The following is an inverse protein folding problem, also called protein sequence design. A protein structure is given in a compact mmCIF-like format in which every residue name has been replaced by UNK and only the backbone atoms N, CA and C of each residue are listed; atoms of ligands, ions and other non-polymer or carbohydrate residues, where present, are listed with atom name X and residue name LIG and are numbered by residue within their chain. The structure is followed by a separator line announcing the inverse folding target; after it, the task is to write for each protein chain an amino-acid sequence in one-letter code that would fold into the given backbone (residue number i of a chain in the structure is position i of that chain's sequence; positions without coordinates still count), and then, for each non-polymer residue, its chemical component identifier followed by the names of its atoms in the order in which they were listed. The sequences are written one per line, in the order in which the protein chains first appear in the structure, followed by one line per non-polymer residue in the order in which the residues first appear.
data_IF_461460122079
#
_entry.id   IF_461460122079
#
_cell.length_a   1.000
_cell.length_b   1.000
_cell.length_c   1.000
_cell.angle_alpha   90.00
_cell.angle_beta   90.00
_cell.angle_gamma   90.00
#
_symmetry.space_group_name_H-M   'P 1'
#
loop_
_entity.id
_entity.type
_entity.pdbx_description
1 polymer ?
#
# COMPACT_ATOMS: atom_id res chain seq x y z
N UNK A 1 -15.30 -12.16 18.01
CA UNK A 1 -15.99 -12.29 19.12
C UNK A 1 -15.35 -11.95 20.54
N UNK A 2 -14.30 -11.64 20.37
CA UNK A 2 -12.88 -11.16 21.31
C UNK A 2 -13.48 -9.50 21.91
N UNK A 3 -13.92 -9.20 20.74
CA UNK A 3 -14.11 -7.81 21.44
C UNK A 3 -15.98 -7.07 21.07
N UNK A 4 -16.48 -8.82 20.47
CA UNK A 4 -17.67 -8.23 20.56
C UNK A 4 -18.57 -8.90 21.62
N UNK A 5 -17.95 -9.20 22.86
CA UNK A 5 -18.48 -10.01 23.89
C UNK A 5 -18.10 -9.34 25.25
N UNK A 6 -17.19 -8.25 25.18
CA UNK A 6 -16.34 -7.28 26.38
C UNK A 6 -15.63 -8.42 26.98
N UNK A 7 -14.68 -9.03 26.60
CA UNK A 7 -14.19 -10.26 27.41
C UNK A 7 -12.69 -9.85 27.36
N UNK A 8 -12.47 -8.17 26.78
CA UNK A 8 -11.51 -7.37 26.70
C UNK A 8 -11.96 -6.35 28.09
N UNK A 9 -12.98 -6.28 28.62
CA UNK A 9 -13.43 -5.30 29.82
C UNK A 9 -12.52 -5.30 31.26
N UNK A 10 -11.44 -4.49 31.18
CA UNK A 10 -10.86 -4.37 32.12
C UNK A 10 -11.70 -4.44 33.93
N UNK A 11 -11.24 -5.05 34.49
CA UNK A 11 -12.06 -5.47 35.59
C UNK A 11 -12.06 -3.84 36.10
N UNK A 12 -13.56 -3.57 36.20
CA UNK A 12 -14.08 -2.17 36.44
C UNK A 12 -14.78 -2.24 37.84
N UNK A 13 -13.95 -1.83 38.50
CA UNK A 13 -13.85 -1.53 40.12
C UNK A 13 -12.94 0.23 40.11
N UNK A 14 -13.93 1.27 40.29
CA UNK A 14 -13.68 2.58 40.18
C UNK A 14 -12.67 3.03 40.47
N UNK A 15 -12.13 3.60 39.73
CA UNK A 15 -11.48 5.21 40.32
C UNK A 15 -10.02 4.74 40.88
N UNK A 16 -8.71 4.44 40.69
CA UNK A 16 -7.24 4.68 41.28
C UNK A 16 -6.25 4.09 40.84
N UNK A 17 -4.93 4.73 40.53
CA UNK A 17 -3.74 3.81 40.39
C UNK A 17 -3.99 2.25 40.44
N UNK A 18 -4.15 2.20 41.90
CA UNK A 18 -4.45 0.80 42.65
C UNK A 18 -5.45 -0.12 42.00
N UNK A 19 -6.16 0.35 41.09
CA UNK A 19 -7.73 -0.70 40.97
C UNK A 19 -7.11 -1.64 40.14
N UNK A 20 -8.14 -3.19 40.05
CA UNK A 20 -7.90 -4.41 39.41
C UNK A 20 -7.86 -3.69 38.03
N UNK A 21 -6.26 -4.44 37.12
CA UNK A 21 -6.17 -4.16 35.92
C UNK A 21 -5.94 -5.52 35.39
N UNK A 22 -5.97 -5.42 33.91
CA UNK A 22 -5.89 -7.00 33.28
C UNK A 22 -7.33 -7.79 32.86
N UNK A 23 -6.76 -9.11 32.13
CA UNK A 23 -7.92 -9.89 31.77
C UNK A 23 -7.95 -9.44 29.84
N UNK A 24 -7.51 -8.78 29.23
CA UNK A 24 -7.56 -8.38 28.02
C UNK A 24 -6.75 -9.35 27.50
N UNK A 25 -7.45 -10.42 26.50
CA UNK A 25 -6.87 -10.66 25.12
C UNK A 25 -6.16 -9.47 24.02
N UNK A 26 -5.08 -10.09 23.68
CA UNK A 26 -4.44 -9.07 22.69
C UNK A 26 -4.15 -9.93 21.60
N UNK A 27 -4.61 -9.88 20.34
CA UNK A 27 -4.20 -10.58 19.14
C UNK A 27 -3.91 -9.45 18.30
N UNK A 28 -2.79 -9.46 17.79
CA UNK A 28 -2.46 -9.03 15.81
C UNK A 28 -3.64 -9.21 14.95
N UNK A 29 -4.47 -8.21 15.34
CA UNK A 29 -6.11 -8.90 14.57
C UNK A 29 -6.28 -8.33 13.40
N UNK A 30 -6.81 -9.47 12.28
CA UNK A 30 -7.12 -8.49 11.10
C UNK A 30 -7.96 -7.52 10.69
N UNK A 31 -7.79 -6.85 9.76
CA UNK A 31 -8.31 -5.96 8.99
C UNK A 31 -9.23 -6.29 7.81
N UNK A 32 -9.05 -5.37 6.84
CA UNK A 32 -10.02 -5.83 5.79
C UNK A 32 -9.03 -7.17 4.47
N UNK A 33 -7.78 -6.52 4.89
CA UNK A 33 -7.07 -7.47 3.97
C UNK A 33 -6.95 -8.72 5.05
N UNK A 34 -6.79 -9.52 3.92
CA UNK A 34 -6.58 -11.39 4.33
C UNK A 34 -4.74 -11.20 3.71
N UNK A 35 -3.96 -11.27 5.24
CA UNK A 35 -2.47 -11.64 4.78
C UNK A 35 -1.97 -12.50 5.15
N UNK A 36 -0.89 -13.28 5.37
CA UNK A 36 -0.16 -14.35 6.00
C UNK A 36 0.18 -13.63 7.01
N UNK A 37 0.06 -13.96 8.39
CA UNK A 37 0.05 -13.62 9.73
C UNK A 37 0.58 -14.58 10.49
N UNK A 38 1.67 -14.66 11.62
CA UNK A 38 2.44 -15.00 13.12
C UNK A 38 1.27 -15.43 14.03
N UNK A 39 -0.09 -14.47 14.06
CA UNK A 39 -0.95 -14.90 15.28
C UNK A 39 -1.97 -15.71 14.76
N UNK A 40 -2.09 -16.25 13.61
CA UNK A 40 -2.66 -17.73 13.63
C UNK A 40 -1.79 -18.67 12.45
N UNK A 41 -1.36 -19.81 12.66
CA UNK A 41 -0.39 -20.49 11.98
C UNK A 41 -1.14 -21.70 11.90
N UNK A 42 -1.25 -22.54 10.74
CA UNK A 42 -1.16 -23.95 10.55
C UNK A 42 0.45 -24.22 9.62
N UNK A 43 0.57 -25.41 10.63
CA UNK A 43 2.28 -25.90 10.43
C UNK A 43 1.98 -27.43 9.81
N UNK A 44 0.95 -27.91 8.82
CA UNK A 44 0.93 -28.73 8.28
C UNK A 44 1.03 -30.47 9.43
N UNK A 45 0.80 -30.02 10.86
CA UNK A 45 0.37 -31.43 11.15
C UNK A 45 -0.45 -31.25 12.33
N UNK A 46 -1.60 -31.22 11.88
CA UNK A 46 -3.03 -31.19 11.69
C UNK A 46 -3.46 -30.07 13.07
N UNK A 47 -1.97 -29.15 13.49
CA UNK A 47 -2.51 -28.32 14.56
C UNK A 47 -2.85 -26.83 13.97
N UNK A 48 -3.40 -26.26 15.10
CA UNK A 48 -3.63 -24.42 14.73
C UNK A 48 -3.00 -24.11 15.92
N UNK A 49 -1.95 -23.10 15.31
CA UNK A 49 -1.09 -22.16 16.49
C UNK A 49 -1.53 -20.72 16.43
N UNK A 50 -2.34 -20.64 17.70
CA UNK A 50 -2.55 -18.65 17.89
C UNK A 50 -1.58 -18.45 18.65
N UNK A 51 -0.85 -17.35 18.17
CA UNK A 51 -0.26 -16.14 18.97
C UNK A 51 -0.95 -15.09 19.57
N UNK A 52 -1.14 -14.80 20.62
CA UNK A 52 -1.87 -13.57 21.42
C UNK A 52 -1.16 -13.33 22.52
N UNK A 53 -1.50 -12.14 23.14
CA UNK A 53 -0.85 -11.99 24.20
C UNK A 53 -1.98 -11.97 25.68
N UNK A 54 -1.49 -11.52 26.70
CA UNK A 54 -2.60 -12.05 27.70
C UNK A 54 -1.78 -10.55 28.75
N UNK A 55 -3.13 -9.49 29.63
CA UNK A 55 -2.48 -9.12 30.91
C UNK A 55 -3.10 -9.36 31.81
N UNK A 56 -1.98 -10.29 32.50
CA UNK A 56 -2.23 -10.72 34.03
C UNK A 56 -2.88 -10.27 35.03
N UNK A 57 -3.99 -10.21 35.73
CA UNK A 57 -4.55 -9.66 36.69
C UNK A 57 -3.74 -9.26 38.14
N UNK A 58 -3.37 -8.59 38.62
CA UNK A 58 -2.59 -7.50 39.43
C UNK A 58 -3.68 -6.90 40.49
N UNK A 59 -3.19 -6.24 41.96
CA UNK A 59 -3.69 -5.54 42.46
C UNK A 59 -2.59 -4.85 43.07
N UNK A 60 -2.04 -3.90 42.43
CA UNK A 60 -0.57 -3.16 42.51
C UNK A 60 0.54 -4.26 42.50
N UNK A 61 1.27 -4.56 42.94
CA UNK A 61 2.25 -5.74 43.02
C UNK A 61 1.94 -7.23 43.39
N UNK A 62 0.52 -7.25 44.06
CA UNK A 62 -0.11 -8.73 44.18
C UNK A 62 -0.73 -9.46 42.87
N UNK A 63 -0.37 -10.94 42.76
CA UNK A 63 -0.74 -11.01 41.70
C UNK A 63 -2.17 -11.84 42.21
N UNK A 64 -3.54 -11.54 41.57
CA UNK A 64 -4.56 -11.70 41.62
C UNK A 64 -5.00 -13.46 40.70
N UNK A 65 -4.67 -14.36 41.83
CA UNK A 65 -4.56 -15.76 41.23
C UNK A 65 -5.73 -16.30 40.75
N UNK A 66 -6.92 -16.10 41.79
CA UNK A 66 -8.37 -16.79 40.86
C UNK A 66 -8.61 -15.89 40.06
N UNK A 67 -8.22 -14.84 39.61
CA UNK A 67 -9.30 -13.87 38.35
C UNK A 67 -8.28 -14.34 36.96
N UNK A 68 -6.45 -14.81 37.78
CA UNK A 68 -5.91 -15.01 36.52
C UNK A 68 -6.54 -16.69 35.99
N UNK A 69 -6.74 -17.98 37.03
CA UNK A 69 -7.34 -18.34 36.66
C UNK A 69 -8.90 -18.73 35.92
N UNK A 70 -9.59 -17.48 36.00
CA UNK A 70 -10.94 -17.77 35.41
C UNK A 70 -10.47 -16.90 34.06
N UNK A 71 -9.56 -16.04 33.80
CA UNK A 71 -8.88 -15.63 32.84
C UNK A 71 -8.66 -16.66 31.87
N UNK A 72 -7.46 -17.32 32.22
CA UNK A 72 -6.85 -18.97 31.46
C UNK A 72 -7.06 -20.00 32.05
N UNK A 73 -7.68 -20.54 32.32
CA UNK A 73 -8.43 -21.97 32.71
C UNK A 73 -9.57 -21.83 32.28
N UNK A 74 -10.67 -20.87 32.33
CA UNK A 74 -11.86 -21.07 31.86
C UNK A 74 -12.26 -19.91 31.00
N UNK A 75 -11.97 -18.78 30.57
CA UNK A 75 -12.89 -17.62 29.23
C UNK A 75 -11.38 -18.02 28.27
N UNK A 76 -10.24 -18.61 28.39
CA UNK A 76 -9.62 -19.17 27.36
C UNK A 76 -9.95 -20.50 26.43
N UNK A 77 -10.14 -21.10 27.56
CA UNK A 77 -10.98 -22.72 27.29
C UNK A 77 -11.91 -22.00 26.39
N UNK A 78 -12.74 -21.52 26.82
CA UNK A 78 -14.10 -21.63 25.98
C UNK A 78 -14.11 -20.92 24.76
N UNK A 79 -12.99 -20.06 24.94
CA UNK A 79 -12.65 -18.96 23.58
C UNK A 79 -12.13 -20.34 22.50
N UNK A 80 -11.37 -20.58 22.72
CA UNK A 80 -10.56 -21.75 21.80
C UNK A 80 -11.39 -22.81 21.59
N UNK A 81 -12.93 -23.42 22.27
CA UNK A 81 -13.43 -24.59 21.51
C UNK A 81 -14.71 -23.31 20.71
N UNK A 82 -14.87 -22.26 20.90
CA UNK A 82 -15.69 -21.68 19.90
C UNK A 82 -15.47 -20.83 18.98
N UNK A 83 -13.78 -20.93 18.84
CA UNK A 83 -13.26 -20.02 17.59
C UNK A 83 -12.03 -21.31 16.80
N UNK A 84 -11.88 -22.05 17.28
CA UNK A 84 -10.60 -23.60 16.54
C UNK A 84 -11.41 -24.69 16.22
N UNK A 85 -12.88 -24.63 16.83
CA UNK A 85 -13.37 -26.26 16.76
C UNK A 85 -14.55 -25.92 15.44
N UNK A 86 -14.07 -26.72 14.28
CA UNK A 86 -15.05 -26.68 13.24
C UNK A 86 -16.47 -26.95 13.21
N UNK A 87 -17.00 -27.60 14.72
CA UNK A 87 -18.26 -28.02 14.47
C UNK A 87 -19.30 -26.56 15.46
N UNK A 88 -18.12 -26.06 15.69
CA UNK A 88 -18.67 -24.49 16.86
C UNK A 88 -19.16 -23.37 15.98
N UNK A 89 -18.05 -23.21 14.62
CA UNK A 89 -17.92 -22.36 13.59
C UNK A 89 -19.03 -22.54 12.99
N UNK A 90 -19.79 -21.14 12.36
CA UNK A 90 -20.64 -20.85 11.28
C UNK A 90 -19.90 -21.43 10.11
N UNK A 91 -19.95 -22.96 9.26
CA UNK A 91 -19.35 -23.53 8.30
C UNK A 91 -19.34 -22.90 6.96
N UNK A 92 -20.40 -21.58 6.78
CA UNK A 92 -21.13 -21.37 5.36
C UNK A 92 -19.79 -20.11 5.26
N UNK A 93 -19.95 -19.68 6.72
CA UNK A 93 -18.91 -18.24 6.74
C UNK A 93 -17.77 -18.25 6.23
N UNK A 94 -17.32 -19.68 7.05
CA UNK A 94 -15.94 -20.14 6.83
C UNK A 94 -15.62 -20.87 5.36
N UNK A 95 -16.59 -21.17 4.73
CA UNK A 95 -16.17 -21.82 3.41
C UNK A 95 -16.63 -20.76 2.73
N UNK A 96 -17.13 -19.60 2.54
CA UNK A 96 -17.14 -18.16 1.77
C UNK A 96 -15.91 -17.67 2.19
N UNK A 97 -15.57 -17.45 3.58
CA UNK A 97 -14.00 -16.82 3.57
C UNK A 97 -12.91 -17.38 2.58
N UNK A 98 -12.78 -18.22 2.92
CA UNK A 98 -11.80 -19.52 1.84
C UNK A 98 -12.12 -19.08 0.30
N UNK A 99 -13.41 -19.70 -0.12
CA UNK A 99 -13.66 -19.56 -1.63
C UNK A 99 -12.90 -17.92 -1.91
N UNK A 100 -13.49 -17.27 -1.30
CA UNK A 100 -13.40 -15.96 -1.54
C UNK A 100 -11.71 -15.27 -2.01
N UNK A 101 -10.80 -16.00 -0.84
CA UNK A 101 -9.90 -15.82 -0.90
C UNK A 101 -9.11 -16.47 -2.16
N UNK A 102 -9.46 -17.65 -2.30
CA UNK A 102 -8.77 -18.72 -3.71
C UNK A 102 -9.51 -17.69 -4.51
N UNK A 103 -10.32 -17.43 -4.92
CA UNK A 103 -11.21 -16.63 -6.22
C UNK A 103 -10.26 -15.69 -6.43
N UNK A 104 -10.09 -14.78 -5.51
CA UNK A 104 -9.36 -13.50 -5.78
C UNK A 104 -7.69 -13.81 -6.23
N UNK A 105 -7.21 -15.25 -6.06
CA UNK A 105 -5.63 -15.66 -6.43
C UNK A 105 -6.06 -16.05 -7.57
N UNK A 106 -6.85 -16.67 -7.88
CA UNK A 106 -6.80 -17.41 -9.70
C UNK A 106 -7.31 -16.23 -10.25
N UNK A 107 -7.91 -15.01 -10.38
CA UNK A 107 -8.26 -13.68 -11.02
C UNK A 107 -6.84 -13.77 -11.13
N UNK A 108 -6.17 -12.75 -9.99
CA UNK A 108 -4.88 -12.23 -10.02
C UNK A 108 -4.00 -13.35 -10.82
N UNK A 109 -3.78 -14.25 -11.12
CA UNK A 109 -3.01 -15.60 -11.91
C UNK A 109 -3.33 -14.95 -12.91
N UNK A 110 -4.65 -14.99 -13.31
CA UNK A 110 -4.84 -14.72 -14.70
C UNK A 110 -4.19 -13.38 -15.45
N UNK A 111 -4.00 -12.39 -14.58
CA UNK A 111 -3.93 -11.02 -14.91
C UNK A 111 -2.04 -10.86 -16.23
N UNK A 112 -1.62 -11.67 -16.04
CA UNK A 112 -0.39 -11.81 -17.24
C UNK A 112 -1.10 -12.42 -17.77
N UNK A 113 -1.43 -13.73 -18.21
CA UNK A 113 -1.90 -14.27 -19.16
C UNK A 113 -2.87 -13.56 -20.35
N UNK A 114 -3.67 -12.24 -19.54
CA UNK A 114 -4.95 -11.66 -20.45
C UNK A 114 -3.79 -10.28 -20.61
N UNK A 115 -2.74 -10.33 -20.46
CA UNK A 115 -1.52 -8.75 -20.62
C UNK A 115 -2.44 -7.77 -19.31
N UNK A 116 -2.79 -8.07 -18.67
CA UNK A 116 -3.90 -7.15 -17.34
C UNK A 116 -2.71 -6.70 -17.06
N UNK A 117 -2.41 -5.77 -15.69
CA UNK A 117 -2.39 -4.92 -14.43
C UNK A 117 -3.07 -5.02 -13.49
N UNK A 118 -4.57 -4.65 -13.91
CA UNK A 118 -5.56 -4.85 -12.96
C UNK A 118 -6.98 -5.24 -13.56
N UNK A 119 -7.28 -6.07 -12.46
CA UNK A 119 -8.82 -6.15 -12.77
C UNK A 119 -9.73 -5.68 -12.16
N UNK A 120 -11.17 -5.29 -12.53
CA UNK A 120 -11.80 -4.58 -11.64
C UNK A 120 -13.75 -5.20 -11.52
N UNK A 121 -14.00 -5.74 -11.15
CA UNK A 121 -15.40 -6.43 -11.13
C UNK A 121 -16.23 -6.00 -11.39
N UNK A 122 -17.57 -6.14 -11.99
CA UNK A 122 -18.86 -5.40 -12.10
C UNK A 122 -19.30 -5.62 -10.64
N UNK A 123 -19.91 -4.52 -10.04
CA UNK A 123 -20.60 -4.50 -8.71
C UNK A 123 -20.05 -4.84 -8.09
N UNK A 124 -18.31 -4.41 -7.47
CA UNK A 124 -17.64 -3.78 -6.63
C UNK A 124 -18.02 -2.48 -5.76
N UNK A 125 -17.79 -2.35 -4.61
CA UNK A 125 -18.51 -1.22 -4.08
C UNK A 125 -17.05 -0.82 -3.34
N UNK A 126 -16.17 0.14 -4.78
CA UNK A 126 -14.84 0.79 -3.93
C UNK A 126 -15.07 1.50 -3.16
N UNK A 127 -15.79 3.05 -2.63
CA UNK A 127 -15.65 3.78 -1.98
C UNK A 127 -15.68 2.95 -0.69
N UNK A 128 -14.83 3.90 -0.02
CA UNK A 128 -14.85 3.81 1.46
C UNK A 128 -15.97 4.11 2.50
N UNK A 129 -16.30 3.95 3.86
CA UNK A 129 -17.18 4.71 4.51
C UNK A 129 -16.72 6.23 5.44
N UNK A 130 -15.79 6.09 5.31
CA UNK A 130 -14.77 7.35 5.80
C UNK A 130 -13.23 7.12 5.40
N UNK A 131 -12.67 8.39 5.28
CA UNK A 131 -11.03 8.51 5.29
C UNK A 131 -10.79 7.88 6.73
N UNK A 132 -11.75 7.18 7.45
CA UNK A 132 -10.65 6.96 8.40
C UNK A 132 -11.30 5.48 9.15
N UNK A 133 -12.06 5.09 7.98
CA UNK A 133 -12.59 3.87 7.95
C UNK A 133 -12.31 2.81 6.85
N UNK A 134 -11.59 1.77 6.80
CA UNK A 134 -11.28 0.72 5.87
C UNK A 134 -12.60 -0.18 5.24
N UNK A 135 -13.69 0.13 5.96
CA UNK A 135 -14.81 -0.56 5.94
C UNK A 135 -15.14 -0.21 4.49
N UNK A 136 -16.71 -0.91 3.19
CA UNK A 136 -16.82 -0.08 2.21
C UNK A 136 -18.34 0.74 2.87
N UNK A 137 -18.68 1.85 1.66
CA UNK A 137 -19.23 2.80 1.98
C UNK A 137 -20.68 1.75 2.28
N UNK A 138 -21.59 1.71 3.07
CA UNK A 138 -22.89 1.54 3.37
C UNK A 138 -23.87 2.46 3.00
N UNK A 139 -24.06 2.90 2.13
CA UNK A 139 -25.16 4.16 1.46
C UNK A 139 -26.25 3.51 0.38
N UNK A 140 -27.34 4.15 0.51
CA UNK A 140 -28.38 4.23 -0.47
C UNK A 140 -28.20 4.63 -1.51
N UNK A 141 -26.40 5.58 -2.07
CA UNK A 141 -25.98 6.71 -2.82
C UNK A 141 -24.91 5.92 -3.72
N UNK A 142 -24.00 4.81 -2.71
CA UNK A 142 -23.29 3.60 -3.32
C UNK A 142 -23.60 3.79 -4.86
N UNK A 143 -22.70 3.64 -5.82
CA UNK A 143 -22.59 3.55 -7.00
C UNK A 143 -21.51 2.29 -7.17
N UNK A 144 -22.21 0.99 -7.32
CA UNK A 144 -21.73 0.17 -7.47
C UNK A 144 -20.70 0.18 -9.20
N UNK A 145 -19.34 -0.16 -8.89
CA UNK A 145 -18.57 -0.72 -10.33
C UNK A 145 -19.60 -1.23 -11.63
N UNK A 146 -19.38 -0.67 -12.54
CA UNK A 146 -20.28 -0.42 -14.05
C UNK A 146 -18.75 -0.74 -15.38
N UNK A 147 -18.37 -1.60 -15.38
CA UNK A 147 -17.31 -1.97 -16.25
C UNK A 147 -18.24 -0.93 -17.92
N UNK A 148 -17.29 -0.29 -18.70
CA UNK A 148 -17.39 0.26 -19.69
C UNK A 148 -17.42 -1.11 -20.63
N UNK A 149 -18.47 -1.10 -21.81
CA UNK A 149 -18.46 -2.07 -22.71
C UNK A 149 -16.99 -2.56 -23.38
N UNK A 150 -16.59 -1.36 -23.92
CA UNK A 150 -15.27 -1.68 -24.65
C UNK A 150 -13.77 -2.04 -23.86
N UNK A 151 -14.05 -1.97 -22.62
CA UNK A 151 -12.92 -2.62 -21.14
C UNK A 151 -12.98 -4.22 -20.92
N UNK A 152 -14.63 -4.54 -21.41
CA UNK A 152 -14.84 -6.07 -20.92
C UNK A 152 -13.87 -6.75 -20.62
N UNK A 153 -13.96 -7.60 -19.47
CA UNK A 153 -13.09 -9.10 -20.26
C UNK A 153 -13.34 -9.67 -18.77
N UNK A 154 -13.62 -11.14 -19.24
CA UNK A 154 -14.09 -12.02 -18.61
C UNK A 154 -12.83 -13.48 -17.58
N UNK A 155 -12.88 -12.86 -16.92
CA UNK A 155 -11.79 -14.08 -16.15
C UNK A 155 -12.82 -15.15 -15.32
N UNK A 156 -12.05 -15.94 -14.72
CA UNK A 156 -12.27 -17.61 -14.08
C UNK A 156 -12.27 -17.39 -12.99
N UNK A 157 -13.39 -17.57 -11.53
CA UNK A 157 -13.11 -18.14 -10.63
C UNK A 157 -11.96 -18.96 -10.12
N UNK A 158 -12.34 -19.50 -9.19
CA UNK A 158 -11.58 -20.73 -8.70
C UNK A 158 -12.51 -21.82 -9.17
N UNK A 159 -13.88 -21.89 -8.92
CA UNK A 159 -14.39 -23.33 -9.24
C UNK A 159 -15.05 -22.83 -10.55
N UNK A 160 -14.34 -22.27 -11.73
CA UNK A 160 -14.49 -22.16 -12.90
C UNK A 160 -15.45 -21.37 -13.85
N UNK A 161 -16.46 -20.42 -12.24
CA UNK A 161 -17.28 -19.52 -12.91
C UNK A 161 -16.85 -17.89 -13.61
N UNK A 162 -17.51 -17.68 -14.09
CA UNK A 162 -16.82 -16.71 -15.13
C UNK A 162 -17.19 -15.44 -14.26
N UNK A 163 -16.22 -14.06 -13.99
CA UNK A 163 -16.82 -12.58 -14.15
C UNK A 163 -16.27 -11.45 -14.51
N UNK A 164 -17.39 -11.28 -14.83
CA UNK A 164 -17.26 -10.13 -15.98
C UNK A 164 -16.45 -9.02 -15.22
N UNK A 165 -16.00 -7.51 -15.79
CA UNK A 165 -15.43 -6.71 -15.50
C UNK A 165 -14.47 -5.67 -16.44
N UNK A 166 -13.81 -4.87 -15.73
CA UNK A 166 -13.12 -3.75 -16.56
C UNK A 166 -11.35 -4.23 -16.32
N UNK A 167 -10.79 -4.68 -17.45
CA UNK A 167 -9.38 -4.99 -17.69
C UNK A 167 -8.69 -3.70 -18.17
N UNK A 168 -7.76 -3.46 -16.95
CA UNK A 168 -6.75 -2.75 -17.44
C UNK A 168 -5.23 -3.32 -18.02
N UNK A 169 -5.10 -2.87 -19.03
CA UNK A 169 -3.84 -3.27 -20.20
C UNK A 169 -3.05 -2.95 -19.12
N UNK A 170 -1.66 -3.52 -20.07
CA UNK A 170 -0.45 -3.01 -19.60
C UNK A 170 0.17 -1.89 -20.64
N UNK A 171 0.83 -1.01 -19.86
CA UNK A 171 0.78 0.52 -21.22
C UNK A 171 1.17 1.34 -19.80
N UNK A 172 0.61 2.48 -20.62
CA UNK A 172 -0.03 3.92 -20.04
C UNK A 172 -1.32 4.26 -19.70
N UNK A 173 -1.73 3.70 -18.66
CA UNK A 173 -3.52 4.35 -18.63
C UNK A 173 -3.56 5.57 -17.70
N UNK A 174 -4.50 6.30 -17.94
CA UNK A 174 -4.95 7.39 -17.51
C UNK A 174 -6.04 7.65 -17.11
N UNK A 175 -6.11 7.85 -15.83
CA UNK A 175 -7.99 7.68 -15.03
C UNK A 175 -8.09 9.10 -15.00
N UNK A 176 -9.41 10.27 -15.85
CA UNK A 176 -9.49 11.56 -15.55
C UNK A 176 -10.77 11.76 -15.35
N UNK A 177 -11.58 13.10 -15.64
CA UNK A 177 -12.72 13.38 -15.01
C UNK A 177 -12.49 14.38 -14.35
N UNK A 178 -13.68 15.01 -13.99
CA UNK A 178 -14.14 16.09 -13.03
C UNK A 178 -13.62 15.90 -11.69
N UNK A 179 -13.56 16.69 -10.65
CA UNK A 179 -13.20 16.90 -8.96
C UNK A 179 -13.98 16.11 -7.94
N UNK A 180 -14.16 15.20 -7.63
CA UNK A 180 -15.31 14.03 -6.99
C UNK A 180 -16.31 13.49 -7.78
N UNK A 181 -15.39 13.00 -9.12
CA UNK A 181 -15.73 11.93 -10.07
C UNK A 181 -15.30 10.40 -9.38
N UNK A 182 -14.91 10.29 -8.39
CA UNK A 182 -13.97 9.19 -7.99
C UNK A 182 -12.64 8.27 -8.82
N UNK A 183 -12.18 9.12 -9.17
CA UNK A 183 -10.59 8.76 -10.00
C UNK A 183 -10.00 8.05 -9.01
N UNK A 184 -9.77 8.82 -7.72
CA UNK A 184 -8.67 8.96 -6.92
C UNK A 184 -9.48 7.55 -5.55
N UNK A 185 -10.45 7.12 -5.87
CA UNK A 185 -11.44 6.04 -5.49
C UNK A 185 -10.99 4.58 -6.34
N UNK A 186 -11.13 4.70 -7.45
CA UNK A 186 -10.82 3.87 -8.15
C UNK A 186 -9.37 3.58 -8.04
N UNK A 187 -8.40 4.44 -8.41
CA UNK A 187 -6.95 4.33 -7.80
C UNK A 187 -6.83 3.56 -6.82
N UNK A 188 -6.99 4.08 -5.69
CA UNK A 188 -7.34 3.14 -4.26
C UNK A 188 -7.29 1.50 -4.39
N UNK A 189 -8.56 1.61 -4.87
CA UNK A 189 -8.93 0.32 -5.16
C UNK A 189 -7.79 -0.65 -5.87
N UNK A 190 -7.50 -0.34 -6.84
CA UNK A 190 -6.79 -0.66 -7.81
C UNK A 190 -4.96 -1.29 -6.55
N UNK A 191 -4.72 0.11 -6.29
CA UNK A 191 -3.83 -0.01 -5.27
C UNK A 191 -3.52 -1.21 -4.46
N UNK A 192 -4.81 -1.08 -3.63
CA UNK A 192 -5.13 -2.27 -2.39
C UNK A 192 -5.35 -3.34 -3.31
N UNK A 193 -5.88 -3.78 -4.26
CA UNK A 193 -5.60 -4.72 -5.62
C UNK A 193 -4.66 -6.21 -5.28
N UNK A 194 -3.46 -5.46 -4.87
CA UNK A 194 -2.43 -6.11 -4.64
C UNK A 194 -2.92 -7.33 -3.37
N UNK A 195 -3.61 -6.59 -2.50
CA UNK A 195 -3.87 -7.62 -1.35
C UNK A 195 -4.99 -8.53 -1.90
N UNK A 196 -5.24 -9.59 -1.10
CA UNK A 196 -6.89 -10.35 -0.91
C UNK A 196 -7.62 -9.59 0.17
N UNK A 197 -8.72 -10.09 0.12
CA UNK A 197 -10.21 -9.11 1.10
C UNK A 197 -11.11 -9.83 1.61
N UNK A 198 -11.53 -9.59 2.50
CA UNK A 198 -12.84 -10.32 3.22
C UNK A 198 -13.55 -10.22 2.32
N UNK A 199 -14.74 -11.55 2.55
CA UNK A 199 -15.97 -11.09 2.25
C UNK A 199 -16.84 -10.22 2.55
N UNK A 200 -17.57 -9.16 1.45
CA UNK A 200 -18.44 -8.40 2.24
C UNK A 200 -17.20 -6.70 1.80
N UNK A 201 -16.25 -7.19 1.66
CA UNK A 201 -15.06 -5.91 1.83
C UNK A 201 -15.76 -4.48 0.66
N UNK A 202 -15.94 -5.24 -0.39
CA UNK A 202 -17.01 -4.38 -1.69
C UNK A 202 -15.75 -4.57 -2.90
N UNK A 203 -14.39 -4.59 -2.46
CA UNK A 203 -13.16 -5.03 -3.19
C UNK A 203 -12.68 -6.21 -3.26
N UNK A 204 -13.01 -7.39 -2.85
CA UNK A 204 -12.46 -8.98 -2.78
C UNK A 204 -12.76 -9.27 -4.11
N UNK A 205 -13.36 -8.44 -5.48
CA UNK A 205 -13.52 -8.96 -6.69
C UNK A 205 -12.36 -8.26 -7.57
N UNK A 206 -11.77 -7.18 -6.56
CA UNK A 206 -10.86 -6.21 -7.57
C UNK A 206 -9.25 -6.42 -7.06
N UNK A 207 -8.58 -6.84 -8.29
CA UNK A 207 -7.20 -7.49 -8.21
C UNK A 207 -6.36 -6.74 -9.24
N UNK A 208 -5.36 -6.75 -8.65
CA UNK A 208 -4.06 -5.69 -9.07
C UNK A 208 -2.72 -6.85 -8.88
N UNK A 209 -1.83 -6.65 -10.22
CA UNK A 209 -0.82 -7.26 -10.34
C UNK A 209 0.40 -7.11 -9.00
N UNK A 210 0.98 -7.97 -8.08
CA UNK A 210 1.50 -7.98 -6.65
C UNK A 210 2.77 -7.15 -7.18
N UNK A 211 3.50 -6.35 -8.28
CA UNK A 211 4.65 -5.63 -8.43
C UNK A 211 4.18 -4.43 -8.70
N UNK A 212 2.89 -3.59 -8.38
CA UNK A 212 2.45 -2.68 -8.47
C UNK A 212 2.64 -1.88 -7.04
N UNK A 213 3.34 -0.61 -7.28
CA UNK A 213 4.18 0.30 -6.67
C UNK A 213 2.88 1.42 -6.77
N UNK A 214 2.75 2.29 -5.73
CA UNK A 214 2.00 3.12 -5.41
C UNK A 214 3.48 4.47 -5.41
N UNK A 215 3.38 5.71 -6.18
CA UNK A 215 4.47 6.49 -5.73
C UNK A 215 3.67 7.87 -5.35
N UNK A 216 4.36 8.60 -4.77
CA UNK A 216 4.10 9.49 -4.59
C UNK A 216 5.05 10.80 -4.27
N UNK A 217 4.84 11.89 -3.85
CA UNK A 217 6.09 12.82 -3.10
C UNK A 217 6.10 13.03 -1.72
N UNK A 218 7.44 13.06 -1.21
CA UNK A 218 7.47 12.93 -0.13
C UNK A 218 8.82 13.68 0.68
N UNK A 219 8.10 14.77 0.14
CA UNK A 219 8.95 15.90 1.08
C UNK A 219 9.88 16.15 2.26
N UNK A 220 10.66 15.88 2.47
CA UNK A 220 11.75 16.11 3.79
C UNK A 220 12.49 14.77 4.08
N UNK A 221 12.43 14.06 3.03
CA UNK A 221 12.89 12.08 3.40
C UNK A 221 14.49 12.39 3.00
N UNK A 222 14.67 11.07 3.96
CA UNK A 222 15.98 11.01 3.62
C UNK A 222 16.19 10.12 2.21
N UNK A 223 17.48 10.17 1.55
CA UNK A 223 18.04 9.18 0.06
C UNK A 223 19.32 8.76 0.02
N UNK A 224 19.86 8.21 0.00
CA UNK A 224 21.26 7.49 0.10
C UNK A 224 21.50 6.72 -0.90
N UNK A 225 22.09 7.20 -1.71
CA UNK A 225 23.23 6.84 -2.95
C UNK A 225 22.19 6.32 -4.11
N UNK A 226 21.29 6.96 -4.58
CA UNK A 226 19.82 6.67 -5.46
C UNK A 226 20.36 7.05 -6.64
N UNK A 227 20.59 6.61 -7.65
CA UNK A 227 20.42 6.99 -9.07
C UNK A 227 19.22 7.36 -9.52
N UNK A 228 19.11 8.95 -9.86
CA UNK A 228 18.15 9.91 -9.92
C UNK A 228 18.36 10.39 -11.13
N UNK A 229 19.64 10.11 -12.11
CA UNK A 229 19.71 10.79 -13.18
C UNK A 229 18.91 10.09 -14.31
N UNK A 230 17.72 9.71 -14.22
CA UNK A 230 17.19 9.34 -15.59
C UNK A 230 16.26 10.62 -15.45
N UNK A 231 15.90 11.55 -14.25
CA UNK A 231 15.11 12.45 -14.22
C UNK A 231 15.44 13.33 -13.48
N UNK A 232 16.85 13.80 -13.11
CA UNK A 232 17.67 14.77 -12.69
C UNK A 232 19.15 14.95 -13.08
N UNK A 233 19.06 15.70 -14.17
CA UNK A 233 20.68 15.84 -14.07
C UNK A 233 21.45 16.55 -13.49
N UNK A 234 21.62 17.87 -13.67
CA UNK A 234 22.61 19.21 -12.80
C UNK A 234 22.01 19.75 -12.03
N UNK A 235 21.97 19.36 -10.69
CA UNK A 235 21.72 19.95 -9.05
C UNK A 235 22.34 20.94 -9.32
N UNK A 236 22.03 22.13 -8.58
CA UNK A 236 22.89 23.08 -7.58
C UNK A 236 23.65 22.39 -7.02
N UNK A 237 25.07 23.35 -6.77
CA UNK A 237 26.08 22.59 -6.07
C UNK A 237 26.79 21.25 -6.64
N UNK A 238 26.61 20.87 -7.96
CA UNK A 238 27.35 20.18 -8.25
C UNK A 238 27.20 18.52 -8.17
N UNK A 239 25.77 18.20 -6.93
CA UNK A 239 25.27 17.26 -6.31
C UNK A 239 25.59 15.51 -7.17
N UNK A 240 26.12 14.35 -7.66
CA UNK A 240 25.83 13.92 -8.01
C UNK A 240 24.41 13.38 -8.07
N UNK A 241 23.95 12.67 -9.31
CA UNK A 241 22.95 12.60 -9.29
C UNK A 241 22.55 10.80 -9.58
N UNK A 242 24.11 10.07 -10.23
CA UNK A 242 23.93 8.78 -10.10
C UNK A 242 24.28 8.01 -8.53
N UNK A 243 24.24 8.99 -7.64
CA UNK A 243 24.41 8.35 -6.02
C UNK A 243 23.96 9.72 -5.71
N UNK A 244 22.46 9.87 -5.87
CA UNK A 244 22.33 11.28 -4.99
C UNK A 244 22.45 10.17 -3.54
N UNK A 245 22.79 11.62 -2.64
CA UNK A 245 21.95 11.27 -1.42
C UNK A 245 21.77 13.28 -1.01
N UNK A 246 20.43 12.55 0.31
CA UNK A 246 20.16 14.00 1.09
C UNK A 246 19.41 13.58 2.22
N UNK A 247 19.99 14.38 3.78
CA UNK A 247 18.56 13.93 4.48
C UNK A 247 17.31 15.10 4.37
N UNK A 248 17.07 15.61 3.60
CA UNK A 248 16.16 16.46 3.00
C UNK A 248 16.00 16.56 1.45
N UNK A 249 15.03 15.88 0.91
CA UNK A 249 14.76 15.74 -0.75
C UNK A 249 13.80 16.76 -0.33
N UNK A 250 13.98 17.57 -1.94
CA UNK A 250 12.34 18.08 -2.60
C UNK A 250 11.07 17.21 -2.73
N UNK A 251 10.31 17.63 -2.79
CA UNK A 251 8.98 16.35 -3.45
C UNK A 251 9.48 16.24 -4.78
N UNK A 252 10.13 17.16 -6.07
CA UNK A 252 10.60 16.26 -6.95
C UNK A 252 11.80 15.31 -6.63
N UNK A 253 13.11 15.29 -6.48
CA UNK A 253 14.10 14.27 -5.78
C UNK A 253 13.72 13.38 -5.14
N UNK A 254 12.76 13.58 -4.24
CA UNK A 254 12.24 12.58 -3.26
C UNK A 254 11.12 11.66 -3.76
N UNK A 255 10.45 11.67 -4.83
CA UNK A 255 9.07 11.08 -5.79
C UNK A 255 10.63 10.72 -6.90
N UNK A 256 11.04 11.39 -7.85
CA UNK A 256 12.41 10.36 -8.47
C UNK A 256 13.26 9.27 -7.94
N UNK A 257 13.45 9.81 -6.18
CA UNK A 257 13.71 8.39 -5.62
C UNK A 257 13.05 7.27 -5.49
N UNK A 258 12.07 8.14 -5.21
CA UNK A 258 11.00 6.56 -4.85
C UNK A 258 10.28 5.86 -6.21
N UNK A 259 10.46 6.33 -7.42
CA UNK A 259 10.50 5.70 -8.53
C UNK A 259 11.42 4.66 -8.67
N UNK A 260 12.92 5.05 -8.62
CA UNK A 260 13.92 4.18 -9.00
C UNK A 260 14.30 3.49 -7.48
N UNK A 261 13.73 3.49 -6.24
CA UNK A 261 13.53 2.31 -5.39
C UNK A 261 12.56 1.33 -6.06
N UNK A 262 11.40 1.81 -6.59
CA UNK A 262 10.41 0.70 -6.81
C UNK A 262 11.04 -0.10 -7.93
N UNK A 263 11.77 0.44 -8.96
CA UNK A 263 12.22 -0.06 -10.01
C UNK A 263 13.13 -1.31 -9.51
N UNK A 264 14.38 -0.78 -8.66
CA UNK A 264 15.39 -1.40 -7.99
C UNK A 264 14.74 -2.71 -7.39
N UNK A 265 13.66 -2.62 -6.84
CA UNK A 265 12.80 -3.65 -6.20
C UNK A 265 12.07 -4.48 -7.13
N UNK A 266 12.13 -4.19 -8.34
CA UNK A 266 11.43 -4.85 -9.14
C UNK A 266 9.64 -4.82 -9.37
N UNK A 267 9.39 -3.40 -9.66
CA UNK A 267 8.10 -2.86 -10.15
C UNK A 267 7.47 -3.30 -11.00
N UNK A 268 6.96 -3.35 -11.45
CA UNK A 268 5.85 -3.70 -12.92
C UNK A 268 5.01 -2.82 -13.15
N UNK A 269 4.43 -2.33 -12.36
CA UNK A 269 3.41 -0.77 -12.85
C UNK A 269 3.45 0.45 -11.56
N UNK A 270 3.49 1.20 -11.94
CA UNK A 270 3.67 2.45 -11.20
C UNK A 270 1.91 3.41 -10.90
N UNK A 271 1.40 3.40 -9.84
CA UNK A 271 0.59 3.90 -9.94
C UNK A 271 0.41 5.39 -9.30
N UNK A 272 -0.01 6.65 -9.66
CA UNK A 272 0.44 7.50 -9.61
C UNK A 272 -1.08 8.65 -9.39
N UNK A 273 -0.78 9.24 -8.23
CA UNK A 273 -2.33 10.51 -8.20
C UNK A 273 -1.42 11.77 -8.45
N UNK A 274 -1.93 12.51 -9.23
CA UNK A 274 -1.72 14.18 -9.46
C UNK A 274 -1.87 14.62 -8.16
N UNK A 275 -2.99 14.60 -7.56
CA UNK A 275 -3.09 15.24 -6.14
C UNK A 275 -1.76 15.27 -5.18
N UNK A 276 -1.40 13.71 -5.20
CA UNK A 276 0.25 13.62 -4.16
C UNK A 276 1.52 13.48 -4.66
N UNK A 277 1.29 14.19 -5.76
CA UNK A 277 2.59 13.92 -7.12
C UNK A 277 3.49 15.29 -7.07
N UNK A 278 4.31 15.21 -7.10
CA UNK A 278 5.15 16.74 -7.58
C UNK A 278 5.26 17.28 -9.08
N UNK A 279 4.10 18.11 -8.98
CA UNK A 279 3.67 18.21 -10.69
C UNK A 279 5.11 18.79 -11.51
N UNK A 280 5.97 19.57 -11.37
CA UNK A 280 7.46 19.71 -12.12
C UNK A 280 7.90 18.27 -12.06
N UNK A 281 7.58 17.68 -11.70
CA UNK A 281 8.37 15.97 -12.03
C UNK A 281 7.34 15.29 -12.91
N UNK A 282 5.46 15.22 -12.77
CA UNK A 282 4.78 14.99 -13.46
C UNK A 282 4.76 15.40 -15.25
N UNK A 283 5.13 16.61 -15.10
CA UNK A 283 4.71 17.36 -16.24
C UNK A 283 5.74 18.97 -16.62
N UNK A 284 6.23 19.52 -17.73
CA UNK A 284 6.73 20.75 -17.47
C UNK A 284 5.93 21.45 -18.22
N UNK A 285 4.89 22.53 -18.17
CA UNK A 285 5.15 23.55 -19.21
C UNK A 285 5.35 24.33 -19.87
N UNK A 286 4.69 24.06 -21.16
CA UNK A 286 5.52 25.06 -22.46
C UNK A 286 6.33 26.61 -22.09
N UNK A 287 5.35 27.39 -21.39
CA UNK A 287 5.34 28.74 -21.19
C UNK A 287 6.75 28.78 -20.35
N UNK A 288 6.82 27.75 -18.93
CA UNK A 288 7.63 27.33 -18.47
C UNK A 288 9.34 26.82 -18.84
N UNK A 289 9.49 26.05 -20.10
CA UNK A 289 10.15 25.59 -21.00
C UNK A 289 10.85 26.43 -21.53
N UNK A 290 9.66 27.65 -22.09
CA UNK A 290 10.67 29.24 -23.11
C UNK A 290 11.17 30.21 -21.81
N UNK A 291 10.89 29.95 -20.78
CA UNK A 291 11.16 31.17 -19.96
C UNK A 291 12.45 30.51 -18.98
N UNK A 292 12.45 29.18 -18.64
CA UNK A 292 13.36 28.82 -17.69
C UNK A 292 14.13 26.97 -18.69
N UNK A 293 15.16 27.66 -19.62
CA UNK A 293 16.05 27.31 -20.41
C UNK A 293 16.72 25.99 -19.81
N UNK A 294 17.33 26.60 -18.30
CA UNK A 294 18.16 25.59 -17.34
C UNK A 294 17.40 24.53 -16.79
N UNK A 295 16.54 24.17 -16.65
CA UNK A 295 15.69 22.86 -15.91
C UNK A 295 16.77 21.43 -15.51
N UNK A 296 16.91 21.31 -14.66
CA UNK A 296 17.62 19.86 -14.84
C UNK A 296 16.53 18.78 -14.41
N UNK A 297 15.55 19.21 -14.29
CA UNK A 297 14.08 18.20 -14.71
C UNK A 297 13.68 17.94 -15.85
N UNK A 298 13.55 16.36 -16.02
CA UNK A 298 13.10 15.28 -17.48
C UNK A 298 11.87 15.50 -16.28
N UNK A 299 10.84 15.44 -17.10
CA UNK A 299 9.82 15.10 -16.55
C UNK A 299 9.27 13.74 -17.01
N UNK A 300 8.76 12.75 -15.85
CA UNK A 300 8.21 11.30 -16.04
C UNK A 300 6.71 11.40 -17.35
N UNK A 301 6.44 12.33 -17.73
CA UNK A 301 5.44 12.20 -18.90
C UNK A 301 6.05 12.34 -20.18
N UNK A 302 7.49 12.59 -19.98
CA UNK A 302 8.56 12.68 -21.33
C UNK A 302 9.22 11.16 -21.37
N UNK A 303 9.27 10.09 -20.23
CA UNK A 303 9.84 8.81 -19.52
C UNK A 303 8.81 7.93 -19.13
N UNK A 304 7.85 8.01 -19.15
CA UNK A 304 6.64 6.75 -18.93
C UNK A 304 6.25 5.90 -20.56
N UNK A 305 7.12 6.48 -21.49
CA UNK A 305 6.12 5.64 -22.62
C UNK A 305 8.21 4.83 -22.75
N UNK A 306 9.26 5.25 -22.65
CA UNK A 306 10.41 4.73 -22.49
C UNK A 306 10.40 3.62 -21.37
N UNK A 307 10.07 3.81 -20.52
CA UNK A 307 9.78 2.87 -19.07
C UNK A 307 9.51 1.80 -19.64
N UNK A 308 8.17 1.96 -20.59
CA UNK A 308 7.48 0.51 -20.80
C UNK A 308 7.99 -0.20 -21.96
N UNK A 309 8.35 0.75 -22.68
CA UNK A 309 8.94 0.05 -23.79
C UNK A 309 10.30 -0.75 -23.53
N UNK A 310 11.64 -0.47 -22.30
CA UNK A 310 12.42 -0.99 -22.35
C UNK A 310 12.58 -1.78 -20.98
N UNK A 311 11.16 -1.70 -19.99
CA UNK A 311 11.36 -2.60 -18.70
C UNK A 311 10.48 -3.14 -18.47
N UNK A 312 9.55 -3.24 -19.81
CA UNK A 312 7.91 -3.19 -19.03
C UNK A 312 6.71 -3.09 -18.33
N UNK A 313 7.61 -1.43 -17.36
CA UNK A 313 7.05 -0.82 -16.91
C UNK A 313 5.81 -0.39 -16.77
N UNK A 314 4.70 -0.76 -16.54
CA UNK A 314 2.96 0.17 -17.16
C UNK A 314 2.99 1.49 -15.91
N UNK A 315 2.34 2.30 -16.49
CA UNK A 315 1.91 3.38 -15.84
C UNK A 315 0.40 2.97 -15.41
N UNK A 316 -0.28 3.46 -14.28
CA UNK A 316 -1.56 4.35 -13.96
C UNK A 316 -1.25 5.30 -13.22
N UNK A 317 -2.00 6.11 -14.01
CA UNK A 317 -2.21 7.56 -13.29
C UNK A 317 -3.02 8.28 -13.69
N UNK A 318 -3.73 8.53 -12.42
CA UNK A 318 -5.30 9.59 -12.10
C UNK A 318 -4.47 11.34 -12.55
N UNK A 319 -5.31 12.03 -13.52
CA UNK A 319 -4.87 13.19 -14.13
C UNK A 319 -6.45 13.99 -13.86
N UNK A 320 -6.29 15.20 -13.36
CA UNK A 320 -7.20 16.32 -13.11
C UNK A 320 -6.94 17.31 -14.32
N UNK A 321 -5.54 17.96 -14.10
CA UNK A 321 -4.92 19.15 -14.73
C UNK A 321 -4.12 18.76 -15.77
N UNK A 322 -3.41 18.09 -15.63
CA UNK A 322 -1.69 17.63 -16.90
C UNK A 322 -2.57 17.06 -18.17
N UNK A 323 -2.91 17.89 -18.73
CA UNK A 323 -3.07 17.40 -20.50
C UNK A 323 -2.21 17.22 -21.31
N UNK A 324 -0.82 17.29 -20.85
CA UNK A 324 0.06 17.03 -22.07
C UNK A 324 0.39 15.27 -21.89
N UNK A 325 -0.11 14.44 -20.66
CA UNK A 325 0.13 13.50 -20.44
C UNK A 325 -1.24 12.32 -21.70
N UNK A 326 -1.88 13.13 -22.00
CA UNK A 326 -3.07 12.81 -23.50
C UNK A 326 -2.51 12.48 -24.34
N UNK A 327 -1.20 12.75 -24.67
CA UNK A 327 -0.29 12.51 -26.23
C UNK A 327 0.55 11.44 -25.71
N UNK A 328 0.87 10.72 -24.87
CA UNK A 328 1.41 9.41 -24.21
C UNK A 328 0.63 8.22 -23.99
N UNK A 329 -0.60 8.52 -23.38
CA UNK A 329 -1.72 7.61 -23.19
C UNK A 329 -1.67 6.32 -24.19
N UNK A 330 -1.82 5.03 -23.77
CA UNK A 330 -2.18 4.03 -24.64
C UNK A 330 -4.11 4.20 -24.58
N UNK A 331 -4.51 3.96 -23.16
CA UNK A 331 -5.61 3.73 -22.65
C UNK A 331 -6.09 5.15 -21.49
N UNK A 332 -7.19 5.74 -21.84
CA UNK A 332 -7.85 6.64 -21.40
C UNK A 332 -9.21 6.34 -20.97
N UNK A 333 -9.58 6.63 -19.67
CA UNK A 333 -10.74 6.29 -19.16
C UNK A 333 -11.60 7.26 -18.27
N UNK A 334 -12.13 8.07 -18.65
CA UNK A 334 -12.94 9.32 -17.95
C UNK A 334 -13.48 8.91 -16.78
N UNK A 335 -14.23 9.45 -15.77
CA UNK A 335 -14.75 9.00 -14.95
C UNK A 335 -15.97 9.94 -14.70
N UNK A 336 -17.06 9.95 -14.98
CA UNK A 336 -18.18 10.75 -14.76
C UNK A 336 -19.36 10.26 -13.87
N UNK A 337 -19.71 10.76 -12.99
CA UNK A 337 -20.94 10.35 -12.31
C UNK A 337 -19.98 9.06 -11.37
N UNK A 338 -19.20 9.14 -11.18
CA UNK A 338 -18.29 7.19 -10.77
C UNK A 338 -18.68 6.31 -11.56
N UNK A 339 -19.08 6.64 -12.64
CA UNK A 339 -18.83 5.62 -14.01
C UNK A 339 -17.72 5.63 -15.12
N UNK A 340 -16.81 5.10 -15.15
CA UNK A 340 -16.09 5.05 -15.85
C UNK A 340 -16.26 4.73 -17.38
N UNK A 341 -16.12 5.83 -18.37
CA UNK A 341 -16.06 5.28 -20.10
C UNK A 341 -14.80 5.82 -20.92
N UNK A 342 -14.62 4.76 -21.48
CA UNK A 342 -13.42 4.83 -22.64
C UNK A 342 -12.94 6.19 -23.22
N UNK A 343 -12.42 7.01 -23.01
CA UNK A 343 -11.94 8.43 -23.63
C UNK A 343 -10.46 8.07 -24.51
N UNK A 344 -10.35 7.35 -24.85
CA UNK A 344 -8.68 7.18 -25.98
C UNK A 344 -8.86 7.92 -26.99
N UNK A 345 -10.45 7.56 -27.37
CA UNK A 345 -10.83 8.52 -29.19
C UNK A 345 -10.43 9.93 -29.05
N UNK A 346 -11.22 10.66 -27.80
CA UNK A 346 -11.62 11.73 -27.59
C UNK A 346 -10.11 12.68 -27.21
N UNK A 347 -9.56 11.97 -26.35
CA UNK A 347 -8.39 12.10 -26.33
C UNK A 347 -7.06 12.34 -27.21
N UNK A 348 -7.07 11.44 -27.97
CA UNK A 348 -6.51 11.97 -29.69
C UNK A 348 -6.90 13.37 -30.24
N UNK A 349 -8.13 13.28 -30.55
CA UNK A 349 -8.90 13.90 -31.07
C UNK A 349 -8.49 15.44 -30.38
N UNK A 350 -8.29 15.67 -29.01
CA UNK A 350 -8.04 16.90 -27.94
C UNK A 350 -6.63 17.23 -28.67
N UNK A 351 -5.57 16.31 -28.45
CA UNK A 351 -4.31 16.32 -29.18
C UNK A 351 -4.00 16.75 -30.52
N UNK A 352 -4.98 16.30 -30.78
CA UNK A 352 -4.44 17.16 -32.76
C UNK A 352 -5.17 18.08 -32.22
N UNK A 353 -6.12 18.96 -31.67
CA UNK A 353 -6.60 20.24 -31.99
C UNK A 353 -5.73 20.79 -31.23
N UNK A 354 -4.94 20.35 -30.12
CA UNK A 354 -4.48 21.26 -29.37
C UNK A 354 -2.85 20.50 -28.96
N UNK A 355 -2.18 20.55 -30.34
CA UNK A 355 -0.48 19.41 -29.59
C UNK A 355 0.09 19.74 -28.57
N UNK A 356 0.71 18.84 -27.79
CA UNK A 356 1.68 18.70 -27.03
C UNK A 356 2.65 18.66 -27.61
N UNK A 357 3.67 19.42 -26.50
CA UNK A 357 4.80 19.50 -27.25
C UNK A 357 6.10 18.27 -26.35
N UNK A 358 5.30 17.60 -25.47
CA UNK A 358 6.32 16.55 -24.78
C UNK A 358 7.30 15.74 -25.82
N UNK A 359 8.60 15.96 -25.68
CA UNK A 359 9.40 15.44 -26.13
C UNK A 359 9.41 13.99 -24.99
N UNK A 360 9.19 12.72 -25.55
CA UNK A 360 9.23 11.50 -25.70
C UNK A 360 11.06 11.16 -25.55
N UNK A 361 11.55 10.58 -25.02
CA UNK A 361 13.23 10.44 -24.38
C UNK A 361 12.74 9.13 -24.78
N UNK A 362 13.75 8.66 -26.47
CA UNK A 362 13.99 7.70 -26.62
C UNK A 362 14.52 6.29 -25.83
N UNK A 363 15.35 6.58 -24.39
CA UNK A 363 15.78 5.46 -23.87
C UNK A 363 14.71 6.38 -22.11
N UNK A 364 14.81 5.14 -21.52
CA UNK A 364 14.71 5.66 -20.19
C UNK A 364 15.81 6.11 -19.54
N UNK A 365 17.16 5.34 -19.22
CA UNK A 365 17.73 5.70 -18.56
C UNK A 365 18.44 4.15 -17.71
N UNK A 366 19.50 4.23 -16.66
CA UNK A 366 19.64 3.15 -15.86
C UNK A 366 18.49 3.00 -15.08
N UNK A 367 18.65 1.64 -14.48
CA UNK A 367 17.71 1.23 -13.04
C UNK A 367 18.92 0.90 -12.21
N UNK A 368 18.80 1.40 -10.89
CA UNK A 368 19.78 1.15 -9.89
C UNK A 368 19.79 -0.16 -9.34
N UNK A 369 21.13 -0.46 -9.30
CA UNK A 369 20.97 -1.76 -8.44
C UNK A 369 22.32 -1.67 -7.45
N UNK A 370 21.56 -1.22 -6.01
CA UNK A 370 22.51 -0.84 -5.48
C UNK A 370 22.97 -2.28 -4.17
N UNK A 371 24.38 -2.18 -3.63
CA UNK A 371 24.03 -3.19 -2.71
C UNK A 371 23.90 -2.17 -1.16
N UNK A 372 22.67 -2.52 -0.42
CA UNK A 372 21.93 -1.74 0.53
C UNK A 372 23.06 -2.68 1.59
N UNK A 373 23.22 -1.81 2.25
CA UNK A 373 23.72 -1.86 3.59
C UNK A 373 23.21 -0.97 4.89
N UNK A 374 22.77 -1.55 5.79
CA UNK A 374 21.63 -1.11 6.96
C UNK A 374 22.44 -1.01 8.61
N UNK A 375 22.88 -0.16 8.53
CA UNK A 375 24.03 0.33 9.72
C UNK A 375 22.81 0.79 10.93
N UNK A 376 23.07 -0.52 12.12
CA UNK A 376 22.30 -0.26 13.45
C UNK A 376 23.07 -0.33 14.59
N UNK A 377 24.60 -0.19 14.88
CA UNK A 377 25.34 0.20 15.47
C UNK A 377 24.87 1.30 16.75
N UNK A 378 25.11 1.25 17.90
CA UNK A 378 24.63 1.73 18.70
C UNK A 378 23.28 1.98 19.16
N UNK A 379 22.67 1.21 17.96
CA UNK A 379 20.82 1.32 18.46
C UNK A 379 20.73 0.25 18.99
N UNK A 380 19.52 0.10 19.51
CA UNK A 380 18.43 -0.97 19.87
C UNK A 380 17.65 -1.80 18.50
N UNK A 381 17.51 -2.84 19.19
CA UNK A 381 16.24 -3.17 17.61
C UNK A 381 15.40 -2.96 17.34
N UNK A 382 15.63 -2.47 16.09
CA UNK A 382 14.48 -1.76 15.70
C UNK A 382 12.44 -2.54 15.48
N UNK A 383 11.56 -1.23 16.08
CA UNK A 383 10.52 -2.00 16.84
C UNK A 383 9.55 -0.99 16.18
N UNK A 384 8.35 -1.13 15.43
CA UNK A 384 7.27 -0.62 15.20
C UNK A 384 6.48 -0.75 16.29
N UNK A 385 5.96 0.75 17.06
CA UNK A 385 5.54 0.88 17.79
C UNK A 385 3.85 1.09 17.14
N UNK A 386 3.21 1.58 15.88
CA UNK A 386 2.43 1.71 15.56
C UNK A 386 2.32 1.95 13.28
N UNK A 387 1.34 1.54 12.77
CA UNK A 387 1.65 1.15 11.35
C UNK A 387 2.54 1.49 10.89
N UNK A 388 2.46 3.19 11.02
CA UNK A 388 3.54 3.72 10.06
C UNK A 388 4.31 4.06 10.36
N UNK A 389 5.38 3.09 11.72
CA UNK A 389 6.55 4.30 12.39
C UNK A 389 7.15 3.31 13.17
N UNK A 390 8.59 3.16 12.98
CA UNK A 390 9.36 2.00 13.14
C UNK A 390 10.74 2.86 14.24
N UNK A 391 10.72 2.41 15.34
CA UNK A 391 11.28 3.26 16.07
C UNK A 391 12.84 2.91 15.97
N UNK A 392 13.91 3.73 16.23
CA UNK A 392 15.34 3.67 15.83
C UNK A 392 15.96 4.42 17.25
N UNK A 393 15.65 3.58 18.46
CA UNK A 393 16.54 4.39 19.57
C UNK A 393 18.31 4.41 20.13
N UNK A 394 18.42 4.65 20.46
CA UNK A 394 19.98 4.75 21.00
C UNK A 394 19.91 3.26 22.13
N UNK A 395 20.93 2.67 22.16
CA UNK A 395 21.28 1.61 23.42
C UNK A 395 21.49 2.65 24.63
N UNK A 396 22.13 3.62 24.70
CA UNK A 396 22.99 4.79 25.89
C UNK A 396 21.60 5.10 26.26
N UNK A 397 21.20 5.09 27.46
CA UNK A 397 20.07 6.08 27.82
C UNK A 397 20.69 7.75 28.03
N UNK A 398 19.47 8.06 27.36
CA UNK A 398 19.76 9.48 27.57
C UNK A 398 19.52 9.76 29.54
N UNK A 399 19.97 10.41 30.06
CA UNK A 399 19.71 10.68 31.65
C UNK A 399 18.33 11.84 31.64
N UNK A 400 18.35 12.97 30.45
CA UNK A 400 17.05 13.04 30.18
C UNK A 400 15.86 12.80 29.35
N UNK A 401 15.33 11.97 29.68
CA UNK A 401 14.02 11.68 28.19
C UNK A 401 13.31 13.47 28.70
N UNK A 402 13.93 13.78 27.66
CA UNK A 402 12.27 14.99 27.09
C UNK A 402 11.29 14.60 25.89
N UNK A 403 9.97 14.50 26.31
CA UNK A 403 9.17 14.31 25.47
C UNK A 403 8.69 15.34 24.68
N UNK A 404 9.27 16.45 24.28
CA UNK A 404 9.51 17.06 23.61
C UNK A 404 10.19 16.80 21.85
N UNK A 405 11.34 16.18 22.31
CA UNK A 405 12.07 15.25 21.14
C UNK A 405 11.48 14.92 20.32
N UNK A 406 11.48 14.62 18.69
CA UNK A 406 10.68 13.74 18.15
C UNK A 406 11.55 12.31 18.14
N UNK A 407 10.45 12.03 18.14
CA UNK A 407 10.92 10.48 18.00
C UNK A 407 11.62 10.05 16.78
N UNK A 408 13.37 9.51 17.08
CA UNK A 408 13.84 9.28 16.37
C UNK A 408 13.56 7.39 15.73
N UNK A 409 13.44 7.49 14.62
CA UNK A 409 12.76 6.95 13.38
C UNK A 409 12.88 6.52 12.00
N UNK A 410 11.87 5.57 11.57
CA UNK A 410 11.74 5.30 10.03
C UNK A 410 10.58 5.95 10.09
N UNK A 411 10.04 7.04 9.10
CA UNK A 411 8.20 7.07 9.29
C UNK A 411 8.06 6.13 7.80
N UNK A 412 6.86 6.10 7.95
CA UNK A 412 6.50 4.74 6.89
C UNK A 412 5.03 5.40 6.33
N UNK A 413 4.55 6.55 6.97
CA UNK A 413 3.81 7.36 6.44
C UNK A 413 3.01 7.69 4.66
N UNK A 414 4.34 7.29 4.43
CA UNK A 414 4.00 7.68 2.53
C UNK A 414 4.00 6.38 1.97
N UNK A 415 4.00 4.88 3.28
CA UNK A 415 3.67 4.15 2.16
C UNK A 415 2.33 3.47 2.40
N UNK A 416 1.89 4.05 1.29
CA UNK A 416 0.08 3.88 1.25
C UNK A 416 -0.42 2.15 1.16
N UNK A 417 0.46 1.66 0.90
CA UNK A 417 0.70 0.14 0.51
C UNK A 417 0.45 -0.22 1.66
N UNK A 418 1.01 0.28 2.89
CA UNK A 418 0.83 -0.26 4.21
C UNK A 418 -0.13 -0.84 4.96
N UNK A 419 -0.92 -2.07 5.14
CA UNK A 419 -2.16 -2.20 5.71
C UNK A 419 -2.32 -2.17 6.85
N UNK A 420 -1.19 -2.90 7.50
CA UNK A 420 -1.21 -3.37 8.79
C UNK A 420 -0.17 -3.08 9.80
N UNK A 421 -0.15 -3.16 10.88
CA UNK A 421 1.02 -3.08 11.92
C UNK A 421 2.15 -4.50 11.89
N UNK A 422 1.51 -5.45 11.80
CA UNK A 422 2.09 -6.74 11.36
C UNK A 422 3.34 -6.34 10.36
N UNK A 423 2.43 -6.10 9.35
CA UNK A 423 3.60 -5.66 8.07
C UNK A 423 5.09 -4.74 8.84
N UNK A 424 4.65 -3.57 9.01
CA UNK A 424 5.70 -2.89 10.14
C UNK A 424 6.72 -3.76 11.18
N UNK A 425 5.97 -4.14 11.62
CA UNK A 425 7.31 -5.14 12.39
C UNK A 425 7.93 -6.27 11.75
N UNK A 426 7.52 -6.76 10.69
CA UNK A 426 8.26 -7.66 9.81
C UNK A 426 9.10 -6.67 9.26
N UNK A 427 9.22 -5.54 8.60
CA UNK A 427 9.99 -4.54 7.75
C UNK A 427 11.18 -4.25 8.94
N UNK A 428 10.82 -4.09 10.65
CA UNK A 428 11.87 -3.48 11.64
C UNK A 428 12.37 -5.36 11.64
N UNK A 429 11.93 -6.11 11.55
CA UNK A 429 12.51 -7.32 11.90
C UNK A 429 14.07 -7.95 10.39
N UNK A 430 13.43 -7.39 9.34
CA UNK A 430 14.04 -7.11 8.13
C UNK A 430 15.40 -6.49 7.95
N UNK A 431 15.37 -5.52 8.88
CA UNK A 431 15.96 -4.41 8.83
C UNK A 431 17.00 -5.06 10.02
N UNK A 432 17.11 -5.61 11.19
CA UNK A 432 17.97 -6.70 11.60
C UNK A 432 18.57 -7.69 11.40
N UNK A 433 17.77 -8.60 10.59
CA UNK A 433 18.13 -9.45 9.62
C UNK A 433 19.63 -9.07 8.83
N UNK A 434 19.01 -7.73 8.02
CA UNK A 434 20.03 -7.28 7.24
C UNK A 434 21.24 -6.70 7.54
N UNK A 435 20.50 -5.49 8.56
CA UNK A 435 22.22 -5.19 9.08
C UNK A 435 23.03 -6.45 9.95
N UNK A 436 22.75 -7.79 10.38
CA UNK A 436 23.05 -8.79 10.89
C UNK A 436 24.05 -9.29 9.55
N UNK A 437 23.67 -9.09 8.49
CA UNK A 437 24.25 -9.64 7.32
C UNK A 437 25.15 -9.63 6.57
N UNK A 438 24.92 -7.43 6.80
CA UNK A 438 26.00 -7.14 5.91
C UNK A 438 26.94 -6.58 7.13
N UNK A 439 26.75 -6.61 8.17
CA UNK A 439 28.00 -6.24 9.03
C UNK A 439 29.18 -7.08 8.80
N UNK A 440 28.85 -8.37 8.03
CA UNK A 440 29.64 -9.33 7.99
C UNK A 440 30.93 -9.49 7.09
N UNK A 441 30.60 -8.71 6.00
CA UNK A 441 31.38 -8.48 5.13
C UNK A 441 30.61 -9.38 3.45
N UNK A 442 29.54 -9.32 3.41
CA UNK A 442 29.19 -10.21 2.92
C UNK A 442 28.52 -9.30 2.16
#
# INVERSE_FOLDING_TARGET
MIRAKHLDQNVSGGGGWSGPKGGAFNINSPGQEILPRTSAVTDGNDTIELRFTVSLPAAGRTVLGQQAYQILGVNLVELVEKSLVYANLDQEQLQLHVQTAENQQSLRHQLAEHNLTAFIANGSVLPRASGASETPMDSATVVPFKCPKDLKVELLRADGTEVSGMGVPRGVTLLTGGGFHGKSTLLEAIQLGVYNHVPGDGRELVVTDLKAVKIRAEDGRGVTSVDISPFISNLPGGKDTHHFTTDDASGSTSMAANIQEALEAGCKTLLIDEDSSATNLLVRDQRMQSLIRNEPITPLVAKARALYNHYGVSTIIVIGGLGDWLSVADLVIGLDSYVPRLLTTEAKSVVEKYPSNVQETPDYGSLPNRNLQVDLRGLRAPYAIRKHFIALKPEAKSAVDDPSEAEAGIDLSSLDQLVEIGQARTIAKLLQGIAQRTAKGG
#
